data_IF_682557305035
#
_entry.id   IF_682557305035
#
_cell.length_a   1.000
_cell.length_b   1.000
_cell.length_c   1.000
_cell.angle_alpha   90.00
_cell.angle_beta   90.00
_cell.angle_gamma   90.00
#
_symmetry.space_group_name_H-M   'P 1'
#
loop_
_entity.id
_entity.type
_entity.pdbx_description
1 polymer ?
#
# COMPACT_ATOMS: atom_id res chain seq x y z
N UNK A 1 -58.54 -0.10 -0.66
CA UNK A 1 -57.81 -0.60 0.05
C UNK A 1 -56.90 -1.59 -1.25
N UNK A 2 -57.86 -2.22 -2.08
CA UNK A 2 -57.18 -3.05 -3.26
C UNK A 2 -58.17 -2.52 -4.40
N UNK A 3 -57.25 -2.54 -5.51
CA UNK A 3 -58.02 -2.46 -7.02
C UNK A 3 -57.08 -3.44 -7.70
N UNK A 4 -58.37 -4.24 -8.54
CA UNK A 4 -57.87 -5.71 -9.67
C UNK A 4 -57.93 -4.43 -11.24
N UNK A 5 -56.49 -4.86 -11.26
CA UNK A 5 -56.20 -4.63 -12.72
C UNK A 5 -56.66 -5.58 -13.88
N UNK A 6 -57.90 -5.70 -14.65
CA UNK A 6 -57.93 -6.78 -15.41
C UNK A 6 -57.34 -7.03 -16.95
N UNK A 7 -56.78 -5.99 -17.59
CA UNK A 7 -55.65 -5.90 -18.54
C UNK A 7 -54.38 -6.40 -18.05
N UNK A 8 -53.91 -6.73 -16.75
CA UNK A 8 -52.40 -7.23 -16.15
C UNK A 8 -52.89 -8.30 -15.80
N UNK A 9 -53.73 -8.78 -14.83
CA UNK A 9 -54.60 -10.02 -13.96
C UNK A 9 -54.02 -9.43 -12.81
N UNK A 10 -53.58 -8.02 -12.18
CA UNK A 10 -52.71 -8.19 -10.84
C UNK A 10 -53.70 -7.16 -9.94
N UNK A 11 -54.07 -7.82 -8.55
CA UNK A 11 -54.50 -6.84 -7.48
C UNK A 11 -53.21 -5.77 -7.07
N UNK A 12 -53.66 -4.77 -7.11
CA UNK A 12 -53.27 -3.23 -6.44
C UNK A 12 -53.35 -3.24 -4.76
N UNK A 13 -52.71 -2.62 -3.97
CA UNK A 13 -52.69 -2.14 -2.70
C UNK A 13 -52.46 -1.00 -3.34
N UNK A 14 -53.66 -0.15 -2.88
CA UNK A 14 -53.65 1.40 -3.29
C UNK A 14 -53.42 2.45 -1.74
N UNK A 15 -52.82 1.70 -0.48
CA UNK A 15 -52.31 2.29 0.27
C UNK A 15 -50.68 2.22 0.20
N UNK A 16 -50.34 0.88 -0.03
CA UNK A 16 -48.78 0.80 -0.28
C UNK A 16 -48.35 0.88 -1.89
N UNK A 17 -49.38 1.19 -3.08
CA UNK A 17 -49.24 2.02 -4.30
C UNK A 17 -48.36 1.01 -4.93
N UNK A 18 -48.38 -0.59 -4.70
CA UNK A 18 -47.48 -1.77 -5.50
C UNK A 18 -48.60 -3.07 -5.89
N UNK A 19 -48.35 -4.05 -6.65
CA UNK A 19 -49.10 -5.11 -6.94
C UNK A 19 -48.65 -5.66 -5.73
N UNK A 20 -49.66 -6.90 -5.03
CA UNK A 20 -50.10 -7.71 -4.04
C UNK A 20 -49.84 -9.44 -5.31
N UNK A 21 -49.08 -10.47 -4.87
CA UNK A 21 -48.58 -11.53 -5.54
C UNK A 21 -49.61 -12.38 -4.43
N UNK A 22 -49.42 -12.58 -3.12
CA UNK A 22 -50.24 -13.09 -2.60
C UNK A 22 -51.01 -12.27 -1.16
N UNK A 23 -52.41 -12.21 -1.36
CA UNK A 23 -53.07 -11.32 -0.77
C UNK A 23 -53.18 -11.26 1.01
N UNK A 24 -53.12 -12.91 1.46
CA UNK A 24 -52.67 -12.95 2.71
C UNK A 24 -52.00 -12.86 3.26
N UNK A 25 -50.49 -12.51 2.44
CA UNK A 25 -49.00 -12.57 2.86
C UNK A 25 -48.83 -10.80 2.96
N UNK A 26 -49.31 -10.40 2.15
CA UNK A 26 -49.64 -8.48 2.49
C UNK A 26 -50.34 -8.14 3.33
N UNK A 27 -51.19 -8.91 3.43
CA UNK A 27 -52.45 -8.84 5.06
C UNK A 27 -51.79 -8.96 6.09
N UNK A 28 -51.00 -10.03 6.23
CA UNK A 28 -50.25 -10.44 7.29
C UNK A 28 -49.05 -9.62 7.25
N UNK A 29 -48.37 -8.97 6.88
CA UNK A 29 -47.23 -8.16 6.85
C UNK A 29 -47.46 -7.09 6.82
N UNK A 30 -48.86 -6.31 6.60
CA UNK A 30 -49.01 -4.42 6.31
C UNK A 30 -49.79 -4.29 7.36
N UNK A 31 -50.69 -5.36 7.70
CA UNK A 31 -52.19 -5.01 8.59
C UNK A 31 -52.30 -6.00 9.61
N UNK A 32 -52.25 -5.40 11.21
CA UNK A 32 -52.15 -6.54 12.01
C UNK A 32 -53.85 -6.95 11.93
N UNK A 33 -54.53 -7.06 11.04
CA UNK A 33 -55.54 -8.16 11.49
C UNK A 33 -55.86 -9.43 11.76
N UNK A 34 -57.30 -9.45 12.60
CA UNK A 34 -57.76 -11.15 13.13
C UNK A 34 -57.93 -11.92 11.87
N UNK A 35 -57.40 -13.37 12.16
CA UNK A 35 -57.56 -14.45 11.26
C UNK A 35 -59.24 -14.21 10.26
N UNK A 36 -60.20 -13.84 11.10
CA UNK A 36 -61.75 -13.92 10.62
C UNK A 36 -61.67 -12.52 9.86
N UNK A 37 -60.82 -11.74 9.87
CA UNK A 37 -61.60 -10.48 9.48
C UNK A 37 -60.12 -10.63 8.17
N UNK A 38 -59.54 -11.98 7.74
CA UNK A 38 -58.26 -11.48 6.89
C UNK A 38 -59.09 -12.72 5.89
N UNK A 39 -60.00 -13.56 6.10
CA UNK A 39 -60.44 -14.62 5.25
C UNK A 39 -61.72 -13.89 5.11
N UNK A 40 -62.40 -13.37 5.35
CA UNK A 40 -63.65 -13.05 4.70
C UNK A 40 -63.18 -11.50 3.74
N UNK A 41 -61.82 -10.74 3.53
CA UNK A 41 -61.05 -10.20 2.62
C UNK A 41 -60.65 -11.29 1.95
N UNK A 42 -60.14 -12.39 2.08
CA UNK A 42 -59.89 -13.64 1.12
C UNK A 42 -61.30 -14.10 -0.10
N UNK A 43 -62.27 -14.34 0.79
CA UNK A 43 -63.35 -14.21 -0.08
C UNK A 43 -63.70 -13.52 -0.97
N UNK A 44 -63.26 -12.58 -0.87
CA UNK A 44 -64.17 -11.03 -1.93
C UNK A 44 -63.32 -11.38 -2.85
N UNK A 45 -61.93 -11.54 -2.68
CA UNK A 45 -61.05 -11.91 -3.72
C UNK A 45 -60.81 -13.08 -4.48
N UNK A 46 -61.26 -14.18 -3.64
CA UNK A 46 -60.97 -15.31 -4.66
C UNK A 46 -61.29 -15.81 -5.53
N UNK A 47 -62.06 -15.05 -6.33
CA UNK A 47 -62.81 -15.32 -7.74
C UNK A 47 -61.48 -14.67 -8.60
N UNK A 48 -60.85 -14.14 -8.51
CA UNK A 48 -60.05 -13.14 -9.36
C UNK A 48 -58.34 -13.79 -9.47
N UNK A 49 -57.85 -14.52 -11.02
CA UNK A 49 -57.01 -15.02 -11.51
C UNK A 49 -55.92 -14.13 -11.44
N UNK A 50 -54.91 -14.11 -10.35
CA UNK A 50 -53.69 -12.85 -10.18
C UNK A 50 -52.72 -13.62 -10.53
N UNK A 51 -51.86 -13.09 -11.63
CA UNK A 51 -51.03 -13.51 -12.45
C UNK A 51 -49.47 -13.06 -11.31
N UNK A 52 -48.38 -14.46 -11.96
CA UNK A 52 -46.96 -14.20 -10.79
C UNK A 52 -46.46 -13.16 -11.39
N UNK A 53 -45.09 -12.49 -10.77
CA UNK A 53 -44.48 -11.59 -11.34
C UNK A 53 -44.03 -11.97 -12.41
N UNK A 54 -43.41 -13.03 -12.96
CA UNK A 54 -42.55 -12.78 -14.32
C UNK A 54 -43.87 -12.70 -15.69
N UNK A 55 -44.77 -13.35 -15.43
CA UNK A 55 -45.82 -13.46 -16.09
C UNK A 55 -47.19 -12.36 -16.82
N UNK A 56 -46.72 -11.03 -15.90
CA UNK A 56 -47.45 -10.00 -15.77
C UNK A 56 -46.99 -9.41 -17.75
N UNK A 57 -47.85 -9.21 -18.21
CA UNK A 57 -47.30 -8.26 -19.60
C UNK A 57 -46.77 -6.88 -19.24
N UNK A 58 -45.79 -6.70 -19.83
CA UNK A 58 -45.75 -5.00 -19.65
C UNK A 58 -46.41 -4.16 -20.20
N UNK A 59 -46.94 -3.05 -19.52
CA UNK A 59 -47.47 -2.17 -20.70
C UNK A 59 -46.55 -1.65 -21.37
N UNK A 60 -47.31 -1.05 -22.61
CA UNK A 60 -46.66 -0.72 -23.78
C UNK A 60 -45.75 0.07 -23.67
N UNK A 61 -44.44 0.45 -24.57
CA UNK A 61 -43.73 1.60 -24.64
C UNK A 61 -44.46 3.07 -24.62
N UNK A 62 -44.01 4.06 -23.62
CA UNK A 62 -44.76 5.46 -23.68
C UNK A 62 -46.03 5.19 -23.34
N UNK A 63 -46.88 4.12 -22.16
CA UNK A 63 -48.18 4.53 -22.32
C UNK A 63 -48.49 5.15 -21.16
N UNK A 64 -49.49 5.57 -21.02
CA UNK A 64 -49.91 6.54 -19.96
C UNK A 64 -49.80 5.86 -18.57
N UNK A 65 -49.21 6.24 -17.28
CA UNK A 65 -48.46 6.39 -15.88
C UNK A 65 -50.12 5.20 -15.26
N UNK A 66 -50.51 4.35 -15.16
CA UNK A 66 -50.94 3.32 -14.36
C UNK A 66 -51.20 4.04 -13.14
N UNK A 67 -52.75 4.56 -13.04
CA UNK A 67 -52.82 5.88 -11.99
C UNK A 67 -52.98 5.37 -10.47
N UNK A 68 -52.87 4.08 -10.09
CA UNK A 68 -53.47 3.09 -9.07
C UNK A 68 -51.75 2.63 -7.95
N UNK A 69 -50.82 2.71 -9.29
CA UNK A 69 -49.37 2.76 -8.81
C UNK A 69 -48.78 3.91 -8.25
N UNK A 70 -49.55 4.86 -8.13
CA UNK A 70 -49.19 6.58 -7.46
C UNK A 70 -48.02 6.91 -8.57
N UNK A 71 -47.21 8.06 -7.93
CA UNK A 71 -46.53 9.07 -8.90
C UNK A 71 -45.45 8.14 -9.05
N UNK A 72 -44.56 8.58 -10.59
CA UNK A 72 -43.37 8.28 -11.02
C UNK A 72 -42.30 8.18 -9.42
N UNK A 73 -41.79 7.30 -9.58
CA UNK A 73 -40.55 7.23 -8.73
C UNK A 73 -38.95 7.64 -9.21
N UNK A 74 -38.39 8.27 -8.65
CA UNK A 74 -37.05 8.27 -9.08
C UNK A 74 -36.27 7.18 -9.27
N UNK A 75 -35.95 6.52 -10.61
CA UNK A 75 -34.90 5.59 -10.66
C UNK A 75 -33.68 6.08 -11.01
N UNK A 76 -32.36 5.31 -10.58
CA UNK A 76 -31.11 5.03 -10.94
C UNK A 76 -30.67 4.71 -12.41
N UNK A 77 -30.18 5.39 -13.59
CA UNK A 77 -29.77 4.51 -14.67
C UNK A 77 -28.46 5.04 -14.73
N UNK A 78 -27.70 3.64 -14.64
CA UNK A 78 -26.09 3.54 -15.42
C UNK A 78 -25.49 4.09 -16.39
N UNK A 79 -24.93 5.48 -15.98
CA UNK A 79 -24.07 6.27 -16.74
C UNK A 79 -22.89 5.86 -17.25
N UNK A 80 -22.49 4.71 -17.70
CA UNK A 80 -21.63 4.20 -18.56
C UNK A 80 -21.47 4.62 -19.88
N UNK A 81 -21.09 5.71 -19.94
CA UNK A 81 -20.46 5.39 -21.56
C UNK A 81 -18.87 4.96 -21.63
N UNK A 82 -19.28 3.88 -22.57
CA UNK A 82 -17.73 2.86 -23.06
C UNK A 82 -17.12 3.79 -23.38
N UNK A 83 -15.83 4.26 -22.88
CA UNK A 83 -15.09 5.15 -23.25
C UNK A 83 -14.29 4.88 -24.22
N UNK A 84 -14.34 4.05 -25.61
CA UNK A 84 -13.73 3.48 -26.65
C UNK A 84 -12.25 4.84 -27.04
N UNK A 85 -11.38 4.71 -26.55
CA UNK A 85 -10.23 5.49 -27.15
C UNK A 85 -9.91 4.87 -28.91
N UNK A 86 -9.94 5.38 -29.15
CA UNK A 86 -9.72 5.30 -30.72
C UNK A 86 -9.37 4.31 -31.70
N UNK A 87 -10.48 3.48 -32.90
CA UNK A 87 -10.69 3.24 -33.81
C UNK A 87 -11.90 2.56 -33.94
N UNK A 88 -12.39 3.59 -34.94
CA UNK A 88 -13.48 2.48 -35.90
C UNK A 88 -14.90 2.68 -35.44
N UNK A 89 -15.92 3.13 -35.95
CA UNK A 89 -17.37 3.82 -35.73
C UNK A 89 -18.32 1.98 -35.64
N UNK A 90 -18.51 1.89 -34.78
CA UNK A 90 -19.17 0.81 -34.64
C UNK A 90 -20.02 0.27 -32.82
N UNK A 91 -21.57 1.11 -32.80
CA UNK A 91 -21.75 1.24 -31.69
C UNK A 91 -21.50 1.34 -29.82
N UNK A 92 -21.44 2.35 -29.70
CA UNK A 92 -21.90 2.41 -28.15
C UNK A 92 -22.52 2.16 -27.37
N UNK A 93 -22.10 1.01 -26.54
CA UNK A 93 -23.68 0.24 -26.07
C UNK A 93 -23.73 1.31 -24.29
N UNK A 94 -24.89 1.99 -24.16
CA UNK A 94 -25.13 2.92 -23.25
C UNK A 94 -25.80 1.43 -22.51
N UNK A 95 -25.22 1.57 -21.30
CA UNK A 95 -25.80 0.59 -20.21
C UNK A 95 -27.08 0.68 -19.62
N UNK A 96 -28.59 0.30 -20.21
CA UNK A 96 -29.57 0.07 -19.90
C UNK A 96 -30.09 -0.45 -18.73
N UNK A 97 -29.27 -0.23 -17.74
CA UNK A 97 -29.63 -0.70 -16.26
C UNK A 97 -30.25 0.88 -15.38
N UNK A 98 -31.60 -0.34 -14.73
CA UNK A 98 -31.92 0.85 -14.15
C UNK A 98 -32.79 -0.03 -12.97
N UNK A 99 -32.05 0.98 -11.49
CA UNK A 99 -33.15 0.29 -10.44
C UNK A 99 -33.26 1.75 -9.37
N UNK A 100 -34.56 1.49 -8.70
CA UNK A 100 -34.55 2.57 -7.51
C UNK A 100 -33.67 2.21 -6.27
N UNK A 101 -32.78 1.49 -6.21
CA UNK A 101 -32.17 1.03 -5.19
C UNK A 101 -30.54 1.29 -5.42
N UNK A 102 -30.03 2.62 -4.80
CA UNK A 102 -28.73 2.48 -4.67
C UNK A 102 -27.58 1.46 -4.47
N UNK A 103 -28.20 0.44 -3.66
CA UNK A 103 -26.97 -0.76 -3.39
C UNK A 103 -26.62 -1.11 -4.72
N UNK A 104 -28.00 -1.29 -5.39
CA UNK A 104 -28.00 -2.49 -6.35
C UNK A 104 -27.11 -1.67 -7.61
N UNK A 105 -28.00 -0.47 -7.58
CA UNK A 105 -26.93 0.47 -8.81
C UNK A 105 -25.22 0.15 -8.59
N UNK A 106 -24.60 0.11 -7.19
CA UNK A 106 -23.21 0.02 -6.82
C UNK A 106 -22.37 -1.27 -7.03
N UNK A 107 -23.42 -2.30 -7.04
CA UNK A 107 -23.36 -3.93 -7.34
C UNK A 107 -23.35 -3.54 -8.46
N UNK A 108 -24.27 -3.46 -9.65
CA UNK A 108 -23.90 -3.16 -11.32
C UNK A 108 -23.06 -2.71 -11.73
N UNK A 109 -22.35 -1.70 -11.18
CA UNK A 109 -21.45 -0.49 -12.07
C UNK A 109 -20.12 -1.56 -11.27
N UNK A 110 -19.88 -1.86 -10.41
CA UNK A 110 -18.72 -2.76 -10.02
C UNK A 110 -18.86 -4.28 -10.83
N UNK A 111 -19.23 -4.67 -10.86
CA UNK A 111 -20.01 -5.95 -11.83
C UNK A 111 -19.20 -5.88 -13.04
N UNK A 112 -19.61 -4.24 -13.75
CA UNK A 112 -19.09 -4.23 -15.10
C UNK A 112 -17.44 -3.97 -15.44
N UNK A 113 -17.39 -2.76 -14.34
CA UNK A 113 -15.64 -2.61 -14.95
C UNK A 113 -14.97 -4.24 -14.71
N UNK A 114 -15.22 -4.95 -13.61
CA UNK A 114 -14.55 -6.30 -13.52
C UNK A 114 -14.85 -6.91 -15.02
N UNK A 115 -16.28 -7.58 -15.62
CA UNK A 115 -15.95 -7.21 -16.55
C UNK A 115 -15.05 -6.98 -18.15
N UNK A 116 -14.82 -5.74 -17.81
CA UNK A 116 -14.13 -4.99 -18.75
C UNK A 116 -12.55 -5.13 -18.74
N UNK A 117 -12.39 -5.33 -17.52
CA UNK A 117 -10.81 -6.05 -17.05
C UNK A 117 -10.46 -7.60 -16.96
N UNK A 118 -11.79 -7.73 -16.97
CA UNK A 118 -11.55 -9.61 -17.77
C UNK A 118 -11.14 -9.73 -18.98
N UNK A 119 -11.91 -8.58 -19.72
CA UNK A 119 -11.96 -8.99 -21.16
C UNK A 119 -10.80 -8.64 -21.70
N UNK A 120 -10.03 -7.42 -21.49
CA UNK A 120 -8.69 -7.12 -21.78
C UNK A 120 -7.66 -7.67 -21.07
N UNK A 121 -7.80 -8.99 -20.15
CA UNK A 121 -6.74 -10.02 -19.94
C UNK A 121 -6.87 -11.23 -20.70
N UNK A 122 -8.28 -11.41 -21.75
CA UNK A 122 -8.35 -12.76 -23.28
C UNK A 122 -7.67 -12.15 -24.03
N UNK A 123 -8.05 -10.60 -24.34
CA UNK A 123 -7.45 -10.27 -25.99
C UNK A 123 -5.89 -10.17 -25.74
N UNK A 124 -5.25 -9.84 -24.54
CA UNK A 124 -3.48 -9.84 -24.74
C UNK A 124 -2.70 -11.27 -24.96
N UNK A 125 -3.80 -12.54 -24.63
CA UNK A 125 -3.51 -13.89 -24.48
C UNK A 125 -3.08 -14.84 -26.00
N UNK A 126 -4.18 -13.76 -27.18
CA UNK A 126 -4.34 -14.46 -28.67
C UNK A 126 -2.94 -14.22 -29.25
N UNK A 127 -2.33 -12.80 -29.18
CA UNK A 127 -0.90 -12.07 -29.40
C UNK A 127 0.43 -13.34 -29.16
N UNK A 128 0.11 -13.97 -28.18
CA UNK A 128 0.95 -14.92 -27.77
C UNK A 128 1.61 -15.61 -27.96
N UNK A 129 0.95 -16.72 -29.04
CA UNK A 129 1.10 -18.07 -29.51
C UNK A 129 2.10 -17.90 -30.49
N UNK A 130 2.25 -17.12 -31.35
CA UNK A 130 3.48 -17.10 -31.70
C UNK A 130 4.93 -16.58 -31.72
N UNK A 131 5.29 -16.32 -30.19
CA UNK A 131 6.48 -15.85 -29.60
C UNK A 131 6.98 -16.65 -28.63
N UNK A 132 6.22 -17.93 -28.59
CA UNK A 132 6.41 -18.34 -27.00
C UNK A 132 7.42 -19.78 -27.43
N UNK A 133 8.00 -19.56 -28.27
CA UNK A 133 9.24 -20.85 -28.63
C UNK A 133 10.80 -20.47 -28.40
N UNK A 134 10.92 -19.27 -28.59
CA UNK A 134 12.60 -18.75 -28.14
C UNK A 134 12.39 -17.95 -26.93
N UNK A 135 11.41 -17.52 -25.96
CA UNK A 135 11.63 -17.08 -24.75
C UNK A 135 11.84 -18.29 -23.58
N UNK A 136 11.49 -19.19 -23.74
CA UNK A 136 11.55 -20.04 -22.71
C UNK A 136 12.77 -20.41 -22.51
N UNK A 137 13.88 -20.60 -23.28
CA UNK A 137 15.30 -20.74 -22.61
C UNK A 137 16.14 -19.70 -21.87
N UNK A 138 15.84 -18.06 -22.67
CA UNK A 138 15.97 -17.02 -22.01
C UNK A 138 14.99 -16.67 -20.53
N UNK A 139 14.21 -16.96 -20.30
CA UNK A 139 13.39 -17.01 -18.86
C UNK A 139 14.09 -18.17 -17.80
N UNK A 140 14.35 -19.18 -18.78
CA UNK A 140 14.68 -20.04 -17.51
C UNK A 140 16.22 -19.96 -16.80
N UNK A 141 17.80 -19.48 -18.08
CA UNK A 141 18.79 -18.61 -17.93
C UNK A 141 18.60 -17.43 -17.14
N UNK A 142 17.69 -17.14 -17.19
CA UNK A 142 17.57 -15.50 -16.64
C UNK A 142 17.16 -16.17 -14.85
N UNK A 143 15.92 -16.84 -14.73
CA UNK A 143 15.09 -17.31 -13.68
C UNK A 143 16.66 -18.05 -12.70
N UNK A 144 17.52 -18.87 -13.32
CA UNK A 144 18.39 -19.25 -12.79
C UNK A 144 19.92 -18.47 -12.29
N UNK A 145 19.99 -17.02 -13.12
CA UNK A 145 20.94 -16.08 -12.67
C UNK A 145 20.56 -15.13 -11.90
N UNK A 146 18.70 -15.01 -12.07
CA UNK A 146 18.29 -14.30 -10.85
C UNK A 146 18.74 -14.63 -9.45
N UNK A 147 18.18 -17.09 -9.13
CA UNK A 147 17.96 -17.09 -8.33
C UNK A 147 19.53 -17.13 -7.30
N UNK A 148 20.73 -17.28 -9.04
CA UNK A 148 21.97 -17.28 -8.25
C UNK A 148 21.94 -16.24 -7.61
N UNK A 149 22.07 -14.82 -7.98
CA UNK A 149 22.36 -13.82 -7.07
C UNK A 149 21.37 -13.65 -6.24
N UNK A 150 20.16 -14.46 -5.95
CA UNK A 150 19.40 -14.24 -4.57
C UNK A 150 20.53 -15.00 -3.70
N UNK A 151 20.53 -15.97 -4.09
CA UNK A 151 21.49 -17.19 -3.10
C UNK A 151 23.11 -16.48 -2.91
N UNK A 152 23.94 -15.59 -3.41
CA UNK A 152 24.76 -14.67 -3.40
C UNK A 152 24.59 -13.52 -2.64
N UNK A 153 23.64 -12.65 -3.08
CA UNK A 153 23.07 -12.03 -1.78
C UNK A 153 22.77 -12.07 -0.36
N UNK A 154 22.01 -13.26 -0.55
CA UNK A 154 21.68 -14.04 1.12
C UNK A 154 23.54 -14.63 1.73
N UNK A 155 24.08 -14.99 1.07
CA UNK A 155 25.40 -15.55 1.28
C UNK A 155 26.25 -14.56 2.11
N UNK A 156 26.56 -13.33 0.94
CA UNK A 156 27.00 -11.97 1.43
C UNK A 156 26.53 -11.26 2.77
N UNK A 157 25.09 -11.53 3.06
CA UNK A 157 24.42 -10.80 4.09
C UNK A 157 24.90 -11.77 5.64
N UNK A 158 24.31 -13.01 5.39
CA UNK A 158 25.00 -13.94 6.24
C UNK A 158 26.40 -13.74 6.54
N UNK A 159 27.29 -13.27 5.57
CA UNK A 159 28.69 -13.20 5.96
C UNK A 159 28.80 -11.58 6.86
N UNK A 160 28.19 -10.44 6.51
CA UNK A 160 27.95 -9.53 6.81
C UNK A 160 27.45 -9.68 8.29
N UNK A 161 26.44 -10.17 8.24
CA UNK A 161 26.29 -10.54 10.20
C UNK A 161 26.90 -11.26 10.91
N UNK A 162 28.29 -12.22 10.38
CA UNK A 162 28.90 -13.15 10.80
C UNK A 162 29.75 -12.16 11.15
N UNK A 163 30.22 -11.17 10.39
CA UNK A 163 31.38 -10.42 10.13
C UNK A 163 31.34 -8.86 11.33
N UNK A 164 29.32 -8.88 11.50
CA UNK A 164 28.96 -7.75 12.43
C UNK A 164 29.18 -8.48 13.75
N UNK A 165 28.78 -9.50 13.90
CA UNK A 165 28.70 -10.51 15.17
C UNK A 165 30.03 -10.39 15.66
N UNK A 166 31.09 -10.67 14.91
CA UNK A 166 32.31 -11.20 15.18
C UNK A 166 32.87 -9.76 16.02
N UNK A 167 32.49 -8.67 15.08
CA UNK A 167 32.87 -7.03 15.51
C UNK A 167 32.23 -6.69 16.73
N UNK A 168 30.88 -7.17 16.55
CA UNK A 168 30.27 -6.89 17.67
C UNK A 168 30.49 -7.41 19.47
N UNK A 169 31.08 -9.18 18.81
CA UNK A 169 31.85 -9.85 20.45
C UNK A 169 33.44 -8.87 20.37
N UNK A 170 33.99 -8.65 19.33
CA UNK A 170 35.25 -7.96 19.89
C UNK A 170 34.89 -6.73 20.56
N UNK A 171 34.08 -5.76 20.25
CA UNK A 171 33.75 -4.53 21.03
C UNK A 171 33.38 -5.01 21.92
N UNK A 172 32.51 -6.24 22.41
CA UNK A 172 32.28 -6.50 23.65
C UNK A 172 33.48 -7.03 24.51
N UNK A 173 34.43 -7.72 23.83
CA UNK A 173 35.68 -8.06 24.44
C UNK A 173 36.59 -6.60 24.79
N UNK A 174 36.71 -5.53 24.12
CA UNK A 174 37.07 -4.73 24.76
C UNK A 174 36.58 -3.23 25.03
N UNK A 175 35.21 -3.82 25.14
CA UNK A 175 34.63 -3.23 26.33
C UNK A 175 34.11 -3.30 27.94
N UNK A 176 34.61 -4.57 27.74
CA UNK A 176 34.38 -5.37 29.38
C UNK A 176 36.56 -4.57 29.93
N UNK A 177 36.75 -3.57 29.17
CA UNK A 177 38.16 -3.00 29.65
C UNK A 177 37.19 -1.89 30.75
N UNK A 178 37.56 -1.66 32.03
CA UNK A 178 37.14 -0.87 32.56
C UNK A 178 37.07 0.69 32.26
N UNK A 179 37.84 1.45 31.29
CA UNK A 179 38.07 2.37 30.87
C UNK A 179 37.42 2.68 29.09
N UNK A 180 36.85 1.37 28.34
CA UNK A 180 36.49 1.70 27.63
C UNK A 180 34.71 2.67 27.37
N UNK A 181 34.46 2.21 28.15
CA UNK A 181 33.40 2.72 28.19
C UNK A 181 33.17 4.49 28.43
N UNK A 182 33.98 5.20 28.85
CA UNK A 182 34.26 6.30 28.58
C UNK A 182 34.60 7.18 27.97
N UNK A 183 35.38 6.26 26.92
CA UNK A 183 35.73 6.52 25.22
C UNK A 183 34.59 6.79 24.38
N UNK A 184 33.40 5.70 24.89
CA UNK A 184 32.48 5.12 24.05
C UNK A 184 31.23 6.30 24.32
N UNK A 185 31.11 6.73 25.77
CA UNK A 185 30.60 8.01 26.39
C UNK A 185 30.83 9.12 25.83
N UNK A 186 32.64 9.43 26.15
CA UNK A 186 33.19 10.48 25.03
C UNK A 186 32.54 10.48 23.22
N UNK A 187 32.77 9.12 22.81
CA UNK A 187 32.80 9.41 21.25
C UNK A 187 31.00 9.97 20.97
N UNK A 188 29.87 9.00 21.72
CA UNK A 188 28.46 9.27 21.39
C UNK A 188 28.28 10.99 21.69
N UNK A 189 28.83 11.80 22.91
CA UNK A 189 28.61 12.52 23.57
C UNK A 189 28.31 13.99 22.14
N UNK A 190 27.11 15.04 22.73
CA UNK A 190 26.96 15.44 21.69
C UNK A 190 28.31 17.16 21.65
N UNK A 191 28.35 17.29 19.87
CA UNK A 191 29.39 18.37 20.13
C UNK A 191 29.33 19.18 21.51
N UNK A 192 30.55 19.98 21.69
CA UNK A 192 31.16 21.19 22.59
C UNK A 192 31.53 22.19 22.09
N UNK A 193 31.57 23.37 22.94
CA UNK A 193 32.06 24.38 22.79
C UNK A 193 33.37 24.72 22.13
N UNK A 194 34.50 23.37 22.64
CA UNK A 194 35.96 23.16 21.99
C UNK A 194 35.87 22.33 20.61
N UNK A 195 34.83 21.90 20.29
CA UNK A 195 34.71 21.40 18.79
C UNK A 195 33.59 22.10 18.19
N UNK A 196 34.20 23.11 17.31
CA UNK A 196 33.21 23.59 16.39
C UNK A 196 32.83 23.25 14.81
N UNK A 197 34.25 22.11 14.73
CA UNK A 197 33.80 21.58 13.56
C UNK A 197 32.55 20.55 13.67
N UNK A 198 32.30 19.88 14.86
CA UNK A 198 31.55 19.01 14.88
C UNK A 198 30.31 19.59 15.17
N UNK A 199 30.10 20.94 15.66
CA UNK A 199 29.15 21.77 16.05
C UNK A 199 28.33 22.58 14.43
N UNK A 200 29.14 22.57 13.62
CA UNK A 200 29.01 22.68 12.52
C UNK A 200 28.10 21.63 11.66
N UNK A 201 28.91 20.43 11.89
CA UNK A 201 28.23 19.08 11.31
C UNK A 201 26.79 18.44 11.72
N UNK A 202 26.62 19.08 13.71
CA UNK A 202 25.70 19.12 14.01
C UNK A 202 24.22 20.01 13.57
N UNK A 203 24.33 21.01 13.24
CA UNK A 203 24.05 21.77 12.71
C UNK A 203 23.15 21.86 11.11
N UNK A 204 24.32 21.06 10.17
CA UNK A 204 23.87 21.10 8.71
C UNK A 204 22.63 19.33 8.89
N UNK A 205 23.09 18.64 10.17
CA UNK A 205 22.57 17.40 10.23
C UNK A 205 20.96 18.05 10.33
N UNK A 206 20.49 19.24 11.61
CA UNK A 206 19.33 19.39 11.60
C UNK A 206 18.24 20.36 10.66
N UNK A 207 19.47 20.74 9.93
CA UNK A 207 18.91 21.17 8.70
C UNK A 207 18.43 20.67 7.64
N UNK A 208 19.09 19.54 7.63
CA UNK A 208 19.10 17.89 6.16
C UNK A 208 17.64 17.33 6.50
N UNK A 209 17.52 16.96 8.12
CA UNK A 209 16.68 16.67 8.55
C UNK A 209 15.28 16.84 8.63
N UNK A 210 15.62 18.66 8.74
CA UNK A 210 14.21 19.28 8.34
C UNK A 210 14.10 19.34 6.89
N UNK A 211 14.63 19.61 5.78
CA UNK A 211 14.45 19.69 4.91
C UNK A 211 13.87 18.11 4.16
N UNK A 212 14.04 17.21 4.50
CA UNK A 212 14.11 15.91 4.21
C UNK A 212 12.63 15.74 5.10
N UNK A 213 12.42 16.48 5.64
CA UNK A 213 10.67 15.87 6.40
C UNK A 213 10.03 17.02 5.69
N UNK A 214 10.65 17.81 5.11
CA UNK A 214 9.33 18.71 4.49
C UNK A 214 9.17 18.74 2.93
N UNK A 215 10.55 17.74 2.35
CA UNK A 215 10.65 17.70 1.16
C UNK A 215 9.50 16.29 0.81
N UNK A 216 9.20 15.58 1.99
CA UNK A 216 8.07 14.22 2.26
C UNK A 216 6.38 14.88 1.90
N UNK A 217 6.27 15.88 1.66
CA UNK A 217 4.74 16.68 1.56
C UNK A 217 4.91 17.28 0.22
N UNK A 218 6.00 16.92 -0.55
CA UNK A 218 6.03 17.31 -2.09
C UNK A 218 6.17 15.94 -2.68
N UNK A 219 6.31 14.82 -2.37
CA UNK A 219 6.46 13.50 -2.88
C UNK A 219 4.99 12.95 -3.01
N UNK A 220 4.52 12.05 -4.03
CA UNK A 220 3.52 11.61 -4.48
C UNK A 220 3.14 10.12 -3.55
N UNK A 221 2.18 10.27 -3.00
CA UNK A 221 1.47 9.32 -2.60
C UNK A 221 1.84 7.84 -1.79
N UNK A 222 2.13 7.19 -3.15
CA UNK A 222 2.61 5.76 -3.76
C UNK A 222 4.13 5.99 -3.77
N UNK A 223 4.76 6.74 -3.51
CA UNK A 223 6.18 7.05 -3.11
C UNK A 223 6.10 6.89 -2.04
N UNK A 224 5.51 7.64 -0.46
CA UNK A 224 5.25 7.53 0.47
C UNK A 224 4.90 6.27 1.14
N UNK A 225 4.25 5.24 0.40
CA UNK A 225 3.63 4.11 1.03
C UNK A 225 5.31 2.91 0.25
N UNK A 226 5.98 3.28 -0.27
CA UNK A 226 7.14 2.45 -0.95
C UNK A 226 8.20 3.22 0.39
N UNK A 227 8.54 4.22 0.55
CA UNK A 227 9.29 4.49 1.41
C UNK A 227 8.82 4.08 2.67
N UNK A 228 7.99 3.52 2.82
CA UNK A 228 7.39 3.12 4.57
C UNK A 228 7.53 1.31 4.24
N UNK A 229 7.67 1.02 3.39
CA UNK A 229 7.58 -0.51 3.07
C UNK A 229 9.48 -0.90 3.12
N UNK A 230 8.76 -2.01 4.36
CA UNK A 230 10.20 -2.70 4.49
C UNK A 230 10.74 -3.68 3.54
N UNK A 231 9.76 -4.07 2.55
CA UNK A 231 10.03 -4.81 1.18
C UNK A 231 10.10 -4.67 -0.06
N UNK A 232 10.61 -4.45 -0.94
CA UNK A 232 11.00 -3.91 -1.95
C UNK A 232 10.08 -4.19 -3.12
N UNK A 233 9.10 -5.49 -2.97
CA UNK A 233 8.53 -5.77 -3.92
C UNK A 233 7.04 -5.79 -3.27
N UNK A 234 6.49 -5.32 -2.46
CA UNK A 234 5.14 -4.72 -2.13
C UNK A 234 4.82 -3.45 -1.48
N UNK A 235 3.98 -2.36 -1.77
CA UNK A 235 4.00 -1.09 -1.29
C UNK A 235 2.84 -1.64 0.26
N UNK A 236 3.73 -1.01 0.94
CA UNK A 236 2.55 -0.55 2.41
C UNK A 236 1.38 0.27 2.58
N UNK A 237 0.10 -0.25 2.49
CA UNK A 237 -0.80 0.58 2.90
C UNK A 237 -0.94 1.79 3.93
N UNK A 238 0.16 1.79 4.78
CA UNK A 238 0.31 3.11 5.26
C UNK A 238 1.15 4.06 4.91
N UNK A 239 1.07 5.16 4.98
CA UNK A 239 1.91 6.29 4.11
C UNK A 239 3.23 6.41 5.56
N UNK A 240 4.37 6.86 5.22
CA UNK A 240 5.73 7.33 5.90
C UNK A 240 5.03 8.42 6.24
N UNK A 241 4.46 8.26 7.68
CA UNK A 241 3.97 9.52 8.25
C UNK A 241 4.86 10.36 8.85
N UNK A 242 4.42 11.86 8.39
CA UNK A 242 5.41 13.07 8.80
C UNK A 242 5.72 13.11 9.97
N UNK A 243 7.06 13.10 10.25
CA UNK A 243 7.20 13.61 11.28
C UNK A 243 6.53 14.87 12.16
N UNK A 244 5.29 14.97 12.27
CA UNK A 244 4.44 16.01 12.82
C UNK A 244 5.12 16.94 13.62
N UNK A 245 5.78 16.05 14.67
CA UNK A 245 6.29 17.01 16.11
C UNK A 245 7.48 17.38 16.04
N UNK A 246 7.93 18.39 15.70
CA UNK A 246 8.87 19.55 15.98
C UNK A 246 9.93 18.99 17.04
N UNK A 247 9.29 18.52 18.30
CA UNK A 247 10.22 17.44 19.19
C UNK A 247 10.99 16.30 18.65
N UNK A 248 10.01 15.69 17.91
CA UNK A 248 10.55 14.39 17.21
C UNK A 248 11.43 14.38 16.00
N UNK A 249 11.05 15.70 15.54
CA UNK A 249 12.34 15.99 14.54
C UNK A 249 13.60 15.80 15.09
N UNK A 250 13.44 17.28 15.48
CA UNK A 250 14.48 17.19 17.00
C UNK A 250 15.63 16.03 17.66
N UNK A 251 14.90 15.04 17.99
CA UNK A 251 14.93 14.10 18.59
C UNK A 251 15.66 13.13 17.71
N UNK A 252 15.20 12.71 16.46
CA UNK A 252 15.70 12.31 15.41
C UNK A 252 17.08 12.81 14.98
N UNK A 253 17.23 14.28 14.73
CA UNK A 253 18.19 14.89 14.50
C UNK A 253 19.77 14.86 15.48
N UNK A 254 19.58 14.99 16.34
CA UNK A 254 20.41 14.29 17.50
C UNK A 254 20.80 13.35 17.40
N UNK A 255 20.09 12.17 17.38
CA UNK A 255 20.56 10.89 16.95
C UNK A 255 21.35 10.79 15.86
N UNK A 256 20.90 11.12 14.78
CA UNK A 256 22.12 11.30 13.45
C UNK A 256 23.20 12.24 13.95
N UNK A 257 23.44 13.18 14.61
CA UNK A 257 24.25 14.03 14.84
C UNK A 257 25.32 13.48 15.73
N UNK A 258 24.82 12.56 16.79
CA UNK A 258 25.62 11.79 17.56
C UNK A 258 26.29 10.62 16.66
N UNK A 259 25.68 9.86 16.09
CA UNK A 259 26.32 8.93 15.38
C UNK A 259 27.46 9.42 14.61
N UNK A 260 26.92 10.25 13.70
CA UNK A 260 28.13 11.11 12.94
C UNK A 260 29.09 11.57 13.42
N UNK A 261 29.22 12.60 14.38
CA UNK A 261 30.19 12.92 15.49
C UNK A 261 30.90 11.76 16.05
N UNK A 262 30.37 10.67 16.02
CA UNK A 262 31.00 9.22 17.04
C UNK A 262 31.54 8.84 15.69
N UNK A 263 31.09 8.30 14.80
CA UNK A 263 31.64 7.89 13.37
C UNK A 263 32.91 9.40 12.81
N UNK A 264 32.82 10.68 12.91
CA UNK A 264 34.13 11.40 12.54
C UNK A 264 34.91 11.30 13.66
N UNK A 265 34.39 10.86 15.19
CA UNK A 265 35.77 11.02 16.44
C UNK A 265 36.72 9.69 16.01
N UNK A 266 35.61 8.57 16.11
CA UNK A 266 36.31 7.37 15.65
C UNK A 266 37.42 7.19 14.25
N UNK A 267 37.45 7.84 13.12
CA UNK A 267 38.30 7.71 12.10
C UNK A 267 39.39 8.39 12.48
N UNK A 268 38.93 9.89 13.24
CA UNK A 268 40.36 10.44 13.46
C UNK A 268 41.10 9.73 14.76
N UNK A 269 40.62 9.17 15.23
CA UNK A 269 40.94 8.26 16.54
C UNK A 269 41.82 7.10 15.65
N UNK A 270 41.64 6.36 14.42
CA UNK A 270 42.03 5.92 13.49
C UNK A 270 43.81 6.05 13.04
N UNK A 271 43.30 7.79 12.63
CA UNK A 271 44.50 7.98 11.86
C UNK A 271 45.69 8.75 12.82
N UNK A 272 45.10 8.73 14.25
CA UNK A 272 46.13 9.12 15.35
C UNK A 272 47.04 7.99 15.60
N UNK A 273 46.11 6.96 15.69
CA UNK A 273 46.70 5.68 16.23
C UNK A 273 47.87 5.36 15.36
N UNK A 274 47.52 5.20 13.59
CA UNK A 274 48.36 5.11 12.84
C UNK A 274 49.84 5.99 12.74
N UNK A 275 49.67 7.43 13.23
CA UNK A 275 50.57 8.10 13.17
C UNK A 275 51.61 8.18 14.69
N UNK A 276 51.13 7.64 14.91
CA UNK A 276 52.06 7.50 16.58
C UNK A 276 52.75 5.60 16.32
N UNK A 277 51.91 4.54 15.61
CA UNK A 277 53.01 3.65 14.91
C UNK A 277 53.47 3.84 13.99
N UNK A 278 53.85 4.30 13.14
CA UNK A 278 54.51 5.09 12.10
C UNK A 278 55.74 5.91 12.64
N UNK A 279 55.48 7.05 13.76
CA UNK A 279 56.50 7.22 14.62
C UNK A 279 57.07 6.40 15.72
N UNK A 280 56.66 5.42 16.01
CA UNK A 280 57.52 4.54 16.59
C UNK A 280 58.56 3.84 16.30
N UNK A 281 57.50 3.11 14.75
CA UNK A 281 58.49 2.14 13.84
C UNK A 281 59.62 3.30 13.24
N UNK A 282 59.85 4.46 12.97
CA UNK A 282 60.51 5.32 12.40
C UNK A 282 61.60 5.73 13.76
N UNK A 283 61.27 5.78 14.64
CA UNK A 283 62.04 6.04 16.20
C UNK A 283 62.72 4.82 16.37
N UNK A 284 62.20 3.33 15.77
CA UNK A 284 62.96 1.83 16.58
C UNK A 284 63.99 2.08 15.49
N UNK A 285 63.55 1.86 13.86
CA UNK A 285 64.80 2.07 12.63
C UNK A 285 65.94 2.62 12.77
N UNK A 286 65.73 4.39 13.11
CA UNK A 286 66.38 5.55 13.47
C UNK A 286 67.46 4.43 14.79
N UNK A 287 67.06 3.97 16.17
CA UNK A 287 67.82 3.62 17.14
C UNK A 287 68.99 2.05 16.56
N UNK A 288 67.97 1.42 15.77
CA UNK A 288 68.65 0.57 14.88
C UNK A 288 70.10 0.67 14.13
N UNK A 289 69.45 1.53 13.23
CA UNK A 289 70.96 2.53 12.30
C UNK A 289 71.66 3.19 13.15
N UNK A 290 71.36 4.04 14.37
CA UNK A 290 72.37 4.15 15.05
C UNK A 290 73.12 3.10 16.21
N UNK A 291 72.75 2.17 16.66
CA UNK A 291 72.99 1.13 16.72
C UNK A 291 74.04 0.06 15.86
N UNK A 292 73.72 0.43 15.22
CA UNK A 292 74.93 -0.32 13.48
C UNK A 292 75.98 0.64 13.31
N UNK A 293 75.84 1.86 13.12
CA UNK A 293 76.77 2.95 12.88
C UNK A 293 78.02 2.83 13.96
N UNK A 294 77.37 2.96 15.37
CA UNK A 294 78.13 2.77 16.53
C UNK A 294 79.08 1.50 16.71
N UNK A 295 78.86 0.14 16.27
CA UNK A 295 79.20 -1.25 15.81
C UNK A 295 80.00 -1.04 15.12
N UNK A 296 79.93 -0.14 13.69
CA UNK A 296 81.13 0.29 12.46
C UNK A 296 81.89 0.89 13.24
N UNK A 297 82.14 1.92 13.95
CA UNK A 297 83.27 2.68 14.72
C UNK A 297 84.07 1.95 15.49
N UNK A 298 83.32 0.78 16.12
CA UNK A 298 84.54 -0.27 16.89
C UNK A 298 85.30 -1.27 16.22
N UNK A 299 85.46 -1.32 14.90
CA UNK A 299 86.27 -1.92 14.15
C UNK A 299 86.97 -1.19 13.41
N UNK A 300 88.13 -0.62 13.39
CA UNK A 300 89.00 0.22 12.06
C UNK A 300 89.75 -1.24 11.40
#
# INVERSE_FOLDING_TARGET
MFTYLAAYKVLICLEHQHAVYSLDEHLKRHYSLPVARRRELLAVYAGLSINATKQVSLPAPNSAPIAELGPAQGAFLCCQEEAAEAAEVQQRRSCSYVTTNRKEMRKHTNQQQNKEQQQQQQSGKQLQSKQQQSDKQQESEQQSNYEQRLAYLSSSLEALKSEDSEAIDRIAEETSAKDHWKLLAYAIRSPRDDEPELQQVEAVIEQLVEQAVQGLSTLAIDTLRWLRSAKATKTDVQLLGRMQNKESQQRAARLWARLLCYCIRLAAAEEQQQEEEQQQQEEEQQQQERGLQSIACLFP
#
